data_IF_845755175409
#
_entry.id   IF_845755175409
#
_cell.length_a   1.000
_cell.length_b   1.000
_cell.length_c   1.000
_cell.angle_alpha   90.00
_cell.angle_beta   90.00
_cell.angle_gamma   90.00
#
_symmetry.space_group_name_H-M   'P 1'
#
loop_
_entity.id
_entity.type
_entity.pdbx_description
1 polymer ?
#
# COMPACT_ATOMS: atom_id res chain seq x y z
N UNK A 1 -0.64 5.88 -13.12
CA UNK A 1 0.44 6.52 -13.22
C UNK A 1 -0.48 7.70 -12.92
N UNK A 2 1.06 8.99 -12.28
CA UNK A 2 0.24 10.30 -12.12
C UNK A 2 1.37 10.91 -13.36
N UNK A 3 1.81 12.22 -13.83
CA UNK A 3 2.57 12.50 -14.32
C UNK A 3 2.82 14.31 -14.24
N UNK A 4 3.80 14.49 -14.12
CA UNK A 4 3.93 16.07 -13.73
C UNK A 4 4.75 16.69 -15.15
N UNK A 5 4.38 18.16 -15.24
CA UNK A 5 5.21 18.65 -16.12
C UNK A 5 6.35 20.12 -15.84
N UNK A 6 7.06 20.37 -15.87
CA UNK A 6 7.87 21.10 -15.15
C UNK A 6 7.89 22.07 -15.98
N UNK A 7 7.96 23.50 -15.76
CA UNK A 7 8.31 24.79 -16.79
C UNK A 7 9.43 25.19 -17.65
N UNK A 8 10.20 24.05 -17.71
CA UNK A 8 11.42 23.70 -18.39
C UNK A 8 11.62 23.07 -19.36
N UNK A 9 10.22 22.36 -19.40
CA UNK A 9 9.46 21.20 -20.35
C UNK A 9 10.12 20.01 -20.19
N UNK A 10 10.20 19.87 -18.72
CA UNK A 10 10.45 19.01 -18.14
C UNK A 10 9.51 17.92 -17.74
N UNK A 11 9.94 16.17 -17.51
CA UNK A 11 8.82 15.84 -17.41
C UNK A 11 8.92 14.36 -16.49
N UNK A 12 7.90 14.36 -15.50
CA UNK A 12 8.11 13.18 -14.27
C UNK A 12 6.94 12.60 -14.29
N UNK A 13 7.31 11.29 -14.76
CA UNK A 13 6.07 9.93 -14.28
C UNK A 13 6.36 8.58 -13.37
N UNK A 14 5.52 8.88 -12.25
CA UNK A 14 5.16 7.57 -11.55
C UNK A 14 4.80 7.19 -12.17
N UNK A 15 4.80 5.68 -12.07
CA UNK A 15 4.27 4.30 -12.41
C UNK A 15 4.32 3.95 -10.73
N UNK A 16 3.19 2.90 -10.99
CA UNK A 16 2.41 1.99 -9.69
C UNK A 16 2.66 0.77 -9.90
N UNK A 17 3.38 -0.32 -10.02
CA UNK A 17 3.75 -1.52 -9.80
C UNK A 17 1.96 -2.03 -9.69
N UNK A 18 1.86 -2.75 -10.93
CA UNK A 18 0.29 -3.69 -10.06
C UNK A 18 0.83 -5.36 -10.62
N UNK A 19 0.23 -6.16 -10.02
CA UNK A 19 0.35 -7.59 -10.68
C UNK A 19 -1.46 -8.31 -10.19
N UNK A 20 -2.03 -8.79 -11.79
CA UNK A 20 -3.19 -8.90 -11.90
C UNK A 20 -3.96 -7.91 -11.27
N UNK A 21 -3.98 -6.77 -11.31
CA UNK A 21 -4.60 -5.51 -11.27
C UNK A 21 -4.30 -5.12 -9.33
N UNK A 22 -3.90 -5.56 -8.73
CA UNK A 22 -3.65 -5.37 -7.54
C UNK A 22 -2.37 -4.76 -7.38
N UNK A 23 -2.30 -3.51 -6.85
CA UNK A 23 -0.99 -2.58 -6.39
C UNK A 23 -0.20 -3.07 -5.72
N UNK A 24 0.80 -2.77 -5.85
CA UNK A 24 2.18 -3.69 -5.18
C UNK A 24 2.83 -2.25 -3.61
N UNK A 25 2.63 -2.54 -2.53
CA UNK A 25 3.41 -1.62 -1.80
C UNK A 25 4.54 -1.17 -1.98
N UNK A 26 4.42 -0.19 -2.19
CA UNK A 26 6.29 0.59 -2.21
C UNK A 26 7.09 -0.04 -3.92
N UNK A 27 6.46 -0.33 -4.34
CA UNK A 27 6.76 -0.97 -5.55
C UNK A 27 5.98 0.33 -6.63
N UNK A 28 6.97 1.17 -7.28
CA UNK A 28 6.67 2.40 -8.01
C UNK A 28 8.40 2.63 -8.37
N UNK A 29 8.13 3.14 -9.86
CA UNK A 29 9.02 3.59 -10.25
C UNK A 29 9.08 5.31 -10.97
N UNK A 30 10.03 6.33 -11.12
CA UNK A 30 9.64 7.24 -11.10
C UNK A 30 10.57 7.96 -12.02
N UNK A 31 9.77 7.90 -13.45
CA UNK A 31 10.77 8.45 -14.91
C UNK A 31 10.86 9.63 -15.00
N UNK A 32 12.28 10.04 -15.40
CA UNK A 32 12.18 11.74 -15.42
C UNK A 32 13.16 12.10 -17.17
N UNK A 33 12.37 12.69 -17.71
CA UNK A 33 13.11 12.89 -19.42
C UNK A 33 13.26 14.63 -19.23
N UNK A 34 13.77 14.60 -20.29
CA UNK A 34 14.16 16.28 -21.04
C UNK A 34 13.01 16.79 -21.60
N UNK A 35 12.95 17.69 -22.20
CA UNK A 35 11.93 18.50 -23.01
C UNK A 35 11.86 18.40 -24.40
N UNK A 36 13.03 17.16 -24.69
CA UNK A 36 12.72 16.63 -26.08
C UNK A 36 12.44 14.81 -25.70
N UNK A 37 11.84 14.68 -24.01
CA UNK A 37 11.32 12.97 -24.14
C UNK A 37 12.45 12.46 -23.82
N UNK A 38 13.57 12.62 -23.75
CA UNK A 38 14.70 11.52 -23.49
C UNK A 38 14.93 11.34 -22.50
N UNK A 39 15.33 10.37 -21.89
CA UNK A 39 15.21 9.51 -20.51
C UNK A 39 16.45 10.28 -19.74
N UNK A 40 16.01 10.95 -18.97
CA UNK A 40 17.97 11.35 -17.95
C UNK A 40 17.50 10.73 -16.63
N UNK A 41 16.93 10.08 -15.87
CA UNK A 41 16.55 9.20 -14.94
C UNK A 41 15.44 8.04 -14.79
N UNK A 42 15.59 6.92 -13.91
CA UNK A 42 14.80 5.91 -13.69
C UNK A 42 15.14 5.85 -11.89
N UNK A 43 14.34 5.99 -11.09
CA UNK A 43 14.07 5.49 -9.57
C UNK A 43 13.44 5.45 -9.06
N UNK A 44 13.42 3.97 -8.40
CA UNK A 44 12.49 3.26 -7.29
C UNK A 44 12.90 1.67 -7.31
N UNK A 45 12.00 1.16 -6.47
CA UNK A 45 11.81 -0.26 -6.78
C UNK A 45 10.25 -1.09 -7.24
N UNK A 46 10.75 -2.45 -7.04
CA UNK A 46 9.70 -3.14 -7.93
C UNK A 46 10.03 -4.43 -6.99
N UNK A 47 8.62 -4.93 -6.95
CA UNK A 47 8.98 -6.44 -6.39
C UNK A 47 8.77 -7.53 -7.66
N UNK A 48 10.18 -8.11 -7.97
CA UNK A 48 9.98 -9.15 -8.76
C UNK A 48 9.80 -10.47 -8.50
N UNK A 49 9.07 -11.02 -9.42
CA UNK A 49 8.89 -12.68 -9.59
C UNK A 49 7.70 -13.05 -8.49
N UNK A 50 6.59 -11.76 -8.76
CA UNK A 50 5.41 -11.96 -8.20
C UNK A 50 4.38 -13.07 -8.89
N UNK A 51 4.20 -14.50 -7.68
CA UNK A 51 3.33 -15.96 -8.05
C UNK A 51 2.34 -16.10 -7.42
N UNK A 52 1.75 -15.12 -6.61
CA UNK A 52 0.60 -15.30 -5.58
C UNK A 52 -0.68 -14.94 -6.41
N UNK A 53 -1.69 -15.54 -5.69
CA UNK A 53 -3.13 -15.72 -5.63
C UNK A 53 -3.65 -13.96 -5.70
N UNK A 54 -4.51 -13.24 -6.28
CA UNK A 54 -5.13 -11.70 -5.72
C UNK A 54 -6.45 -12.12 -5.27
N UNK A 55 -6.79 -13.54 -5.71
CA UNK A 55 -7.91 -13.63 -4.33
C UNK A 55 -8.05 -13.64 -3.07
N UNK A 56 -8.41 -12.46 -2.68
CA UNK A 56 -8.62 -13.37 -0.69
C UNK A 56 -9.21 -14.35 -0.60
N UNK A 57 -9.18 -14.94 1.03
CA UNK A 57 -9.81 -15.98 1.33
C UNK A 57 -10.74 -14.95 1.99
N UNK A 58 -10.48 -14.55 2.68
CA UNK A 58 -11.10 -13.43 4.02
C UNK A 58 -11.72 -11.79 3.66
N UNK A 59 -12.48 -11.78 3.72
CA UNK A 59 -13.68 -10.54 3.38
C UNK A 59 -12.65 -9.56 3.71
N UNK A 60 -13.33 -8.14 3.04
CA UNK A 60 -13.25 -6.95 3.77
C UNK A 60 -13.21 -6.81 4.93
N UNK A 61 -14.42 -7.19 5.41
CA UNK A 61 -15.46 -7.11 6.49
C UNK A 61 -14.97 -7.20 8.29
N UNK A 62 -14.37 -8.56 7.49
CA UNK A 62 -13.36 -9.61 8.62
C UNK A 62 -12.50 -9.08 9.22
N UNK A 63 -11.24 -8.38 8.03
CA UNK A 63 -10.19 -7.83 8.00
C UNK A 63 -10.27 -6.53 8.58
N UNK A 64 -11.25 -5.40 8.22
CA UNK A 64 -11.61 -4.24 9.06
C UNK A 64 -11.78 -4.95 10.55
N UNK A 65 -12.22 -5.79 11.60
CA UNK A 65 -12.87 -6.22 12.15
C UNK A 65 -10.82 -6.85 12.99
N UNK A 66 -10.16 -7.16 12.52
CA UNK A 66 -9.12 -7.31 12.69
C UNK A 66 -8.50 -6.19 12.54
N UNK A 67 -8.66 -5.02 12.34
CA UNK A 67 -7.59 -3.60 12.07
C UNK A 67 -8.16 -3.24 13.74
N UNK A 68 -9.64 -2.55 13.56
CA UNK A 68 -10.04 -1.96 14.37
C UNK A 68 -9.47 -2.85 15.90
N UNK A 69 -9.87 -3.99 16.19
CA UNK A 69 -9.29 -4.60 17.17
C UNK A 69 -8.33 -4.75 17.80
N UNK A 70 -7.15 -4.27 16.42
CA UNK A 70 -5.77 -4.72 16.72
C UNK A 70 -5.14 -2.90 16.85
N UNK A 71 -5.47 -2.17 16.21
CA UNK A 71 -5.58 -0.86 17.42
C UNK A 71 -5.83 -0.16 18.33
N UNK A 72 -7.12 -0.38 18.48
CA UNK A 72 -7.89 -0.26 20.10
C UNK A 72 -6.89 -0.78 21.13
N UNK A 73 -6.61 -2.31 20.73
CA UNK A 73 -5.91 -2.86 21.83
C UNK A 73 -4.48 -2.37 21.90
N UNK A 74 -3.95 -2.16 21.03
CA UNK A 74 -2.36 -1.26 20.58
C UNK A 74 -2.62 0.39 21.28
N UNK A 75 -3.45 0.96 21.19
CA UNK A 75 -3.61 2.30 21.91
C UNK A 75 -4.13 2.59 22.86
N UNK A 76 -4.89 1.43 23.66
CA UNK A 76 -6.18 0.97 24.95
C UNK A 76 -7.49 1.67 25.01
N UNK A 77 -7.79 1.56 23.57
CA UNK A 77 -8.80 2.34 23.31
C UNK A 77 -10.40 1.36 23.11
N UNK A 78 -11.43 1.79 23.09
CA UNK A 78 -12.59 1.22 22.83
C UNK A 78 -12.67 1.21 21.23
N UNK A 79 -13.48 0.16 21.00
CA UNK A 79 -13.20 0.38 19.56
C UNK A 79 -14.29 1.48 18.69
N UNK A 80 -15.20 1.55 19.45
CA UNK A 80 -16.11 2.61 19.32
C UNK A 80 -15.47 4.40 18.94
N UNK A 81 -14.36 4.39 19.67
CA UNK A 81 -13.52 5.88 19.25
C UNK A 81 -12.94 5.63 18.20
N UNK A 82 -12.66 4.59 17.41
CA UNK A 82 -11.68 4.53 16.07
C UNK A 82 -12.94 3.50 14.59
N UNK A 83 -12.18 4.27 13.66
CA UNK A 83 -13.15 3.91 12.67
C UNK A 83 -12.56 3.09 11.04
N UNK A 84 -12.32 2.24 10.25
CA UNK A 84 -11.56 1.98 9.15
C UNK A 84 -12.48 2.52 7.74
N UNK A 85 -11.60 3.40 7.39
CA UNK A 85 -12.15 3.57 5.61
C UNK A 85 -12.23 2.13 4.99
N UNK A 86 -12.55 2.71 3.77
CA UNK A 86 -12.90 1.11 2.77
C UNK A 86 -11.50 0.33 2.69
N UNK A 87 -12.16 -0.94 2.84
CA UNK A 87 -10.41 -1.44 2.48
C UNK A 87 -10.20 -1.96 0.79
N UNK A 88 -8.89 -2.07 0.93
CA UNK A 88 -8.10 -2.19 -0.58
C UNK A 88 -7.16 -3.54 -0.36
N UNK A 89 -7.30 -3.87 -1.87
CA UNK A 89 -6.79 -5.26 -1.61
C UNK A 89 -5.23 -4.80 -2.28
N UNK A 90 -3.92 -5.13 -1.79
CA UNK A 90 -2.17 -4.89 -2.06
C UNK A 90 -1.91 -5.52 -1.95
N UNK A 91 -0.71 -5.62 -2.55
CA UNK A 91 0.45 -6.95 -2.29
C UNK A 91 1.56 -6.40 -1.83
N UNK A 92 1.67 -6.90 -0.28
CA UNK A 92 2.80 -6.64 0.47
C UNK A 92 4.42 -7.11 -0.04
N UNK A 93 5.44 -6.72 0.17
CA UNK A 93 6.87 -7.23 -0.21
C UNK A 93 7.55 -6.87 0.71
N UNK A 94 7.91 -7.09 1.79
CA UNK A 94 8.76 -6.78 2.92
C UNK A 94 9.92 -6.02 2.11
N UNK A 95 10.67 -6.98 1.52
CA UNK A 95 11.77 -6.45 0.83
C UNK A 95 11.87 -5.68 0.21
N UNK A 96 10.66 -4.59 -0.31
CA UNK A 96 11.05 -3.22 -0.78
C UNK A 96 11.57 -2.04 0.38
N UNK A 97 10.96 -2.51 2.06
CA UNK A 97 10.99 -1.27 2.77
C UNK A 97 12.38 -2.05 3.47
N UNK A 98 13.07 -3.21 3.76
CA UNK A 98 13.90 -3.39 4.36
C UNK A 98 14.61 -4.86 3.94
N UNK A 99 15.77 -5.37 4.39
CA UNK A 99 16.19 -6.70 4.06
C UNK A 99 15.29 -7.90 4.80
N UNK A 100 14.69 -8.41 3.73
CA UNK A 100 13.57 -9.50 4.60
C UNK A 100 13.45 -10.90 3.44
N UNK A 101 13.22 -12.49 4.20
CA UNK A 101 13.09 -13.56 3.29
C UNK A 101 12.04 -13.82 3.17
N UNK A 102 10.68 -12.90 3.99
CA UNK A 102 9.59 -13.02 3.66
C UNK A 102 8.99 -13.22 2.79
N UNK A 103 7.87 -14.44 2.32
CA UNK A 103 6.88 -14.37 0.98
C UNK A 103 6.33 -12.81 0.52
N UNK A 104 6.06 -12.50 -0.42
CA UNK A 104 4.84 -11.33 -0.68
C UNK A 104 3.65 -12.18 -0.60
N UNK A 105 2.91 -10.94 0.19
CA UNK A 105 1.64 -11.52 0.67
C UNK A 105 0.85 -10.81 0.13
N UNK A 106 -0.55 -10.71 -0.57
CA UNK A 106 -2.25 -10.34 -0.36
C UNK A 106 -2.32 -10.00 0.87
N UNK A 107 -2.46 -8.46 0.69
CA UNK A 107 -2.85 -8.26 2.22
C UNK A 107 -4.47 -6.60 1.91
N UNK A 108 -5.58 -6.60 2.51
CA UNK A 108 -6.15 -5.86 2.74
C UNK A 108 -5.52 -4.50 3.49
N UNK A 109 -4.76 -3.24 2.63
CA UNK A 109 -4.72 -2.25 2.80
C UNK A 109 -6.02 -1.36 3.67
N UNK A 110 -5.64 -1.15 5.06
CA UNK A 110 -6.93 -0.49 5.75
C UNK A 110 -6.42 0.90 6.57
N UNK A 111 -6.74 2.03 6.28
CA UNK A 111 -6.73 2.99 7.06
C UNK A 111 -7.75 3.18 8.33
N UNK A 112 -7.02 3.54 9.94
CA UNK A 112 -7.56 3.38 10.80
C UNK A 112 -7.15 4.81 11.36
N UNK A 113 -8.57 5.43 11.27
CA UNK A 113 -8.63 6.66 12.00
C UNK A 113 -9.96 6.88 12.99
N UNK A 114 -9.35 7.72 14.33
CA UNK A 114 -10.11 8.45 15.17
C UNK A 114 -11.67 8.91 15.03
N UNK A 115 -12.42 8.59 15.70
CA UNK A 115 -13.75 8.73 15.59
C UNK A 115 -14.07 10.86 15.54
N UNK A 116 -13.23 10.85 16.91
CA UNK A 116 -13.27 12.06 17.54
C UNK A 116 -11.78 12.79 16.89
N UNK A 117 -11.53 13.93 17.30
CA UNK A 117 -10.40 14.72 17.28
C UNK A 117 -8.88 14.35 17.90
N UNK A 118 -7.98 13.02 17.48
CA UNK A 118 -7.18 12.62 18.23
C UNK A 118 -5.94 12.74 17.05
N UNK A 119 -4.77 12.03 17.65
CA UNK A 119 -3.23 12.09 16.74
C UNK A 119 -3.20 10.50 16.50
N UNK A 120 -4.52 10.20 16.16
CA UNK A 120 -4.08 8.73 15.49
C UNK A 120 -4.68 8.50 13.84
N UNK A 121 -3.50 7.91 13.24
CA UNK A 121 -3.76 7.64 11.63
C UNK A 121 -2.77 6.33 11.56
N UNK A 122 -3.52 5.50 11.74
CA UNK A 122 -2.54 4.01 11.10
C UNK A 122 -3.04 3.48 9.91
N UNK A 123 -1.99 2.93 8.91
CA UNK A 123 -1.99 2.11 8.03
C UNK A 123 -1.66 0.54 8.24
N UNK A 124 -2.71 -0.23 8.38
CA UNK A 124 -3.07 -1.61 8.85
C UNK A 124 -3.24 -2.71 7.76
N UNK A 125 -2.07 -3.45 7.50
CA UNK A 125 -2.41 -4.73 6.64
C UNK A 125 -2.42 -5.57 7.32
N UNK A 126 -3.61 -6.02 6.75
CA UNK A 126 -3.75 -7.62 7.60
C UNK A 126 -3.98 -8.30 6.42
N UNK A 127 -3.53 -9.85 6.66
CA UNK A 127 -2.95 -10.78 5.63
C UNK A 127 -4.44 -11.53 4.91
N UNK A 128 -4.62 -11.17 3.49
CA UNK A 128 -5.65 -11.80 3.04
C UNK A 128 -6.09 -12.62 2.90
N UNK A 129 -5.17 -14.07 3.26
CA UNK A 129 -5.68 -15.44 3.36
C UNK A 129 -5.43 -15.73 4.87
N UNK A 130 -5.17 -15.15 5.85
CA UNK A 130 -4.83 -15.41 7.32
C UNK A 130 -4.90 -15.08 8.66
N UNK A 131 -5.53 -13.14 7.93
CA UNK A 131 -6.12 -12.45 8.97
C UNK A 131 -4.71 -11.98 10.33
N UNK A 132 -3.20 -12.44 9.87
CA UNK A 132 -2.18 -12.28 10.60
C UNK A 132 -1.77 -11.42 10.05
#
# INVERSE_FOLDING_TARGET
>A
MKSEQHPDGRSSVRYQQAHNGVPVLAGELIVNTDSAGRLLSISGEISPGLSLSTTPAMTAVEASAIALAGVAKWYGLDESEIETAQPELWIFDERLLRRSERPQELVWRIDVSPVYLSAIKELVLVNAQSGG
#
